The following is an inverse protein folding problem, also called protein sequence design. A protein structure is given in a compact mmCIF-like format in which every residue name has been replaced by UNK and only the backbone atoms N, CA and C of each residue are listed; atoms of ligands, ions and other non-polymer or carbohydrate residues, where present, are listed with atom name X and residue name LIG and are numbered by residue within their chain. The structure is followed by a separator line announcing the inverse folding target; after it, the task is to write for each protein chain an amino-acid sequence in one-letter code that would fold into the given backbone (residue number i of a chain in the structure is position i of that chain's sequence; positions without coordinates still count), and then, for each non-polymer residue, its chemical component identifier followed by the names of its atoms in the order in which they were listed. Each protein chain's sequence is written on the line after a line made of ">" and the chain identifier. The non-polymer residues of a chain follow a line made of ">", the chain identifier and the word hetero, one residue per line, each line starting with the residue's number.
data_IF_496605668647
#
_entry.id   IF_496605668647
#
_cell.length_a   1.000
_cell.length_b   1.000
_cell.length_c   1.000
_cell.angle_alpha   90.00
_cell.angle_beta   90.00
_cell.angle_gamma   90.00
#
_symmetry.space_group_name_H-M   'P 1'
#
loop_
_entity.id
_entity.type
_entity.pdbx_description
1 polymer ?
#
# COMPACT_ATOMS: atom_id res chain seq x y z
N UNK A 1 -41.73 -55.12 -27.47
CA UNK A 1 -41.26 -55.06 -28.44
C UNK A 1 -40.05 -54.51 -28.33
N UNK A 2 -39.19 -54.70 -29.62
CA UNK A 2 -37.82 -54.25 -29.71
C UNK A 2 -37.73 -52.61 -29.72
N UNK A 3 -36.22 -52.15 -29.07
CA UNK A 3 -35.68 -51.49 -29.98
C UNK A 3 -34.26 -50.88 -28.83
N UNK A 4 -33.02 -51.31 -29.69
CA UNK A 4 -31.74 -50.94 -29.50
C UNK A 4 -30.70 -50.22 -29.96
N UNK A 5 -29.73 -49.52 -29.49
CA UNK A 5 -28.14 -48.60 -29.61
C UNK A 5 -28.53 -47.47 -29.63
N UNK A 6 -27.13 -46.43 -30.07
CA UNK A 6 -26.24 -46.09 -28.98
C UNK A 6 -26.31 -44.37 -29.25
N UNK A 7 -25.36 -43.66 -28.07
CA UNK A 7 -24.52 -42.74 -28.61
C UNK A 7 -23.47 -42.55 -27.52
N UNK A 8 -22.61 -42.58 -27.91
CA UNK A 8 -21.00 -42.27 -26.94
C UNK A 8 -20.51 -40.56 -27.23
N UNK A 9 -19.75 -40.22 -26.10
CA UNK A 9 -18.37 -39.10 -26.16
C UNK A 9 -19.36 -38.07 -24.86
N UNK A 10 -18.85 -37.44 -24.41
CA UNK A 10 -17.26 -36.92 -23.99
C UNK A 10 -17.20 -37.08 -22.67
N UNK A 11 -16.38 -37.48 -21.49
CA UNK A 11 -14.94 -36.87 -22.31
C UNK A 11 -14.40 -35.56 -21.16
N UNK A 12 -14.60 -35.35 -20.27
CA UNK A 12 -14.09 -34.16 -19.12
C UNK A 12 -13.71 -34.48 -17.79
N UNK A 13 -12.47 -34.93 -18.28
CA UNK A 13 -11.12 -35.01 -16.42
C UNK A 13 -11.59 -33.43 -16.16
N UNK A 14 -11.21 -33.94 -15.43
CA UNK A 14 -11.03 -32.66 -14.40
C UNK A 14 -9.84 -32.43 -13.26
N UNK A 15 -8.95 -32.47 -14.34
CA UNK A 15 -7.37 -32.57 -14.01
C UNK A 15 -6.84 -31.93 -13.07
N UNK A 16 -7.20 -31.96 -11.63
CA UNK A 16 -6.12 -31.58 -10.66
C UNK A 16 -4.73 -31.26 -11.19
N UNK A 17 -3.88 -30.37 -10.74
CA UNK A 17 -2.19 -30.24 -11.01
C UNK A 17 -2.22 -29.07 -11.88
N UNK A 18 -2.08 -27.70 -11.94
CA UNK A 18 -1.29 -26.66 -11.92
C UNK A 18 -0.13 -26.41 -11.50
N UNK A 19 0.95 -27.18 -10.93
CA UNK A 19 1.99 -26.42 -10.64
C UNK A 19 3.00 -26.52 -11.38
N UNK A 20 3.17 -25.81 -12.16
CA UNK A 20 4.43 -25.34 -13.34
C UNK A 20 5.73 -25.48 -13.18
N UNK A 21 6.08 -27.07 -14.04
CA UNK A 21 7.57 -27.71 -14.10
C UNK A 21 8.06 -26.22 -14.58
N UNK A 22 9.06 -25.91 -14.09
CA UNK A 22 10.27 -24.93 -15.03
C UNK A 22 10.96 -24.11 -14.28
N UNK A 23 10.75 -23.79 -12.90
CA UNK A 23 11.26 -23.12 -11.97
C UNK A 23 12.73 -23.13 -11.60
N UNK A 24 13.79 -22.46 -12.74
CA UNK A 24 14.93 -22.82 -11.56
C UNK A 24 15.06 -22.63 -10.61
N UNK A 25 15.74 -23.24 -9.26
CA UNK A 25 16.26 -23.48 -8.60
C UNK A 25 17.26 -22.09 -8.48
N UNK A 26 17.99 -21.61 -9.01
CA UNK A 26 18.96 -20.51 -9.00
C UNK A 26 18.15 -18.92 -8.99
N UNK A 27 17.14 -18.70 -9.41
CA UNK A 27 16.16 -17.52 -9.57
C UNK A 27 15.96 -17.19 -7.59
N UNK A 28 16.47 -17.99 -7.08
CA UNK A 28 15.92 -17.96 -5.36
C UNK A 28 16.77 -16.92 -4.65
N UNK A 29 17.81 -16.27 -5.11
CA UNK A 29 18.90 -15.20 -4.82
C UNK A 29 19.26 -13.67 -5.01
N UNK A 30 17.79 -13.74 -5.27
CA UNK A 30 17.64 -11.60 -5.69
C UNK A 30 16.50 -11.49 -5.46
N UNK A 31 16.34 -11.85 -4.00
CA UNK A 31 15.20 -10.88 -2.93
C UNK A 31 15.32 -11.00 -1.31
N UNK A 32 17.03 -10.81 -1.42
CA UNK A 32 17.13 -10.67 -0.09
C UNK A 32 18.28 -8.95 0.32
N UNK A 33 18.16 -8.22 -0.78
CA UNK A 33 18.99 -7.22 -0.43
C UNK A 33 17.74 -6.34 -0.35
N UNK A 34 18.52 -5.66 0.96
CA UNK A 34 17.46 -4.17 1.43
C UNK A 34 16.16 -4.59 1.91
N UNK A 35 15.79 -5.39 2.66
CA UNK A 35 14.34 -5.04 3.46
C UNK A 35 14.42 -4.48 4.65
N UNK A 36 14.95 -3.60 4.28
CA UNK A 36 14.98 -2.30 5.44
C UNK A 36 15.49 -1.09 5.30
N UNK A 37 16.50 -1.08 4.33
CA UNK A 37 17.01 0.53 3.72
C UNK A 37 16.33 1.53 3.20
N UNK A 38 16.02 2.38 3.94
CA UNK A 38 15.01 3.87 3.26
C UNK A 38 16.28 4.28 2.52
N UNK A 39 15.71 4.91 1.28
CA UNK A 39 16.58 5.69 0.52
C UNK A 39 16.13 7.01 1.00
N UNK A 40 17.93 7.84 1.73
CA UNK A 40 17.66 8.86 2.52
C UNK A 40 18.30 10.24 1.64
N UNK A 41 17.32 11.17 1.78
CA UNK A 41 17.83 12.40 0.91
C UNK A 41 17.98 13.66 2.09
N UNK A 42 19.05 14.01 2.13
CA UNK A 42 19.39 15.19 3.38
C UNK A 42 19.83 16.50 2.78
N UNK A 43 19.39 17.80 2.89
CA UNK A 43 19.37 19.13 2.21
C UNK A 43 19.48 19.07 0.90
N UNK A 44 18.38 18.34 0.26
CA UNK A 44 18.34 18.51 -1.18
C UNK A 44 16.46 19.74 -1.09
N UNK A 45 16.45 20.21 -2.33
CA UNK A 45 15.82 20.94 -2.67
C UNK A 45 14.80 20.28 -4.00
N UNK A 46 13.49 19.71 -4.01
CA UNK A 46 12.70 19.60 -4.87
C UNK A 46 11.70 20.45 -5.60
N UNK A 47 11.59 20.35 -6.47
CA UNK A 47 10.58 21.59 -7.25
C UNK A 47 10.11 21.38 -8.43
N UNK A 48 9.10 21.34 -8.58
CA UNK A 48 7.52 21.52 -9.81
C UNK A 48 7.60 19.98 -10.11
N UNK A 49 7.96 18.92 -9.03
CA UNK A 49 7.87 17.51 -9.24
C UNK A 49 6.85 16.70 -8.35
N UNK A 50 6.27 15.55 -8.89
CA UNK A 50 5.55 14.97 -7.88
C UNK A 50 6.69 13.73 -7.35
N UNK A 51 6.74 13.46 -5.93
CA UNK A 51 7.68 13.07 -4.94
C UNK A 51 6.98 12.15 -4.17
N UNK A 52 7.13 10.97 -4.74
CA UNK A 52 6.66 9.76 -3.85
C UNK A 52 7.20 9.18 -2.59
N UNK A 53 6.72 9.35 -1.15
CA UNK A 53 7.19 9.47 -0.29
C UNK A 53 7.67 7.98 0.56
N UNK A 54 6.79 6.76 0.35
CA UNK A 54 6.93 5.41 0.08
C UNK A 54 8.32 5.15 0.47
N UNK A 55 8.83 4.61 1.67
CA UNK A 55 10.04 3.89 1.83
C UNK A 55 11.45 4.84 2.24
N UNK A 56 11.22 6.15 1.68
CA UNK A 56 11.64 7.29 2.62
C UNK A 56 12.31 7.93 2.95
N UNK A 57 13.44 8.34 3.55
CA UNK A 57 13.51 9.76 4.85
C UNK A 57 14.17 10.45 4.32
N UNK A 58 13.63 11.75 5.04
CA UNK A 58 13.50 13.22 4.19
C UNK A 58 14.15 13.78 5.51
N UNK A 59 15.55 14.32 5.11
CA UNK A 59 16.16 15.38 6.44
C UNK A 59 16.66 17.15 5.92
N UNK A 60 16.23 17.85 6.64
CA UNK A 60 16.16 18.91 6.09
C UNK A 60 16.08 19.51 4.43
N UNK A 61 15.01 18.74 4.15
CA UNK A 61 15.18 18.85 2.63
C UNK A 61 13.96 20.16 2.16
N UNK A 62 13.79 21.34 1.03
CA UNK A 62 12.69 21.89 0.67
C UNK A 62 12.16 21.17 -0.31
N UNK A 63 10.84 21.02 -0.44
CA UNK A 63 9.62 20.80 -1.34
C UNK A 63 9.16 21.85 -1.96
N UNK A 64 9.23 22.31 -3.01
CA UNK A 64 8.45 23.51 -3.67
C UNK A 64 7.43 23.73 -5.17
N UNK A 65 6.49 23.78 -4.92
CA UNK A 65 4.86 23.49 -6.12
C UNK A 65 5.11 22.36 -6.68
N UNK A 66 5.76 21.33 -5.57
CA UNK A 66 5.28 19.61 -5.97
C UNK A 66 4.06 18.76 -5.36
N UNK A 67 3.85 17.86 -6.59
CA UNK A 67 2.42 16.66 -5.52
C UNK A 67 3.21 15.69 -5.07
N UNK A 68 2.92 15.30 -3.73
CA UNK A 68 3.67 14.72 -2.64
C UNK A 68 2.63 13.74 -2.25
N UNK A 69 3.03 13.10 -2.48
CA UNK A 69 2.24 11.47 -2.37
C UNK A 69 2.61 10.34 -1.73
N UNK A 70 1.89 9.67 -0.68
CA UNK A 70 1.82 8.70 0.17
C UNK A 70 0.66 7.70 -0.50
N UNK A 71 1.26 6.55 -0.70
CA UNK A 71 0.39 5.36 -1.28
C UNK A 71 0.23 4.25 -0.72
N UNK A 72 0.45 4.38 0.60
CA UNK A 72 0.27 3.19 1.66
C UNK A 72 1.17 1.53 1.96
N UNK A 73 2.39 2.07 1.25
CA UNK A 73 3.68 1.64 1.80
C UNK A 73 4.16 1.64 2.78
N UNK A 74 5.58 1.56 3.26
CA UNK A 74 6.65 1.87 4.09
C UNK A 74 6.23 2.84 4.58
N UNK A 75 5.69 3.74 5.60
CA UNK A 75 5.71 4.62 5.98
C UNK A 75 6.74 5.49 6.18
N UNK A 76 7.00 7.15 5.79
CA UNK A 76 8.00 7.26 5.24
C UNK A 76 8.87 8.28 6.92
N UNK A 77 10.03 8.67 6.77
CA UNK A 77 10.47 9.64 7.97
C UNK A 77 10.59 10.66 7.20
N UNK A 78 10.38 12.14 8.05
CA UNK A 78 10.48 13.45 7.34
C UNK A 78 10.88 13.90 8.68
N UNK A 79 11.78 14.76 8.62
CA UNK A 79 12.61 15.40 9.79
C UNK A 79 12.85 17.10 9.20
N UNK A 80 12.82 18.15 9.83
CA UNK A 80 13.36 19.46 9.07
C UNK A 80 12.80 19.76 8.05
N UNK A 81 12.01 19.36 7.36
CA UNK A 81 11.95 20.03 5.80
C UNK A 81 10.74 20.72 5.57
N UNK A 82 10.34 21.36 5.14
CA UNK A 82 10.00 22.60 4.51
C UNK A 82 8.87 22.25 3.12
N UNK A 83 7.88 22.57 3.01
CA UNK A 83 6.77 22.36 1.94
C UNK A 83 6.12 23.50 1.61
N UNK A 84 6.35 23.75 0.74
CA UNK A 84 6.48 24.95 0.52
C UNK A 84 4.99 25.18 -1.22
N UNK A 85 3.81 25.63 -1.31
CA UNK A 85 3.06 25.48 -2.01
C UNK A 85 2.59 24.23 -2.65
N UNK A 86 2.51 22.45 -1.74
CA UNK A 86 2.99 21.32 -2.37
C UNK A 86 1.61 21.25 -2.17
N UNK A 87 0.79 20.40 -3.14
CA UNK A 87 -0.35 19.86 -2.83
C UNK A 87 0.01 18.65 -2.48
N UNK A 88 -0.68 17.45 -1.55
CA UNK A 88 -0.41 16.23 -0.62
C UNK A 88 -1.69 15.49 -1.38
N UNK A 89 -1.25 14.28 -1.48
CA UNK A 89 -2.66 13.53 -2.19
C UNK A 89 -1.99 11.47 -1.05
N UNK A 90 -2.82 11.25 -1.55
CA UNK A 90 -3.00 9.58 -1.05
C UNK A 90 -3.60 8.91 -2.37
N UNK A 91 -2.56 8.10 -2.81
CA UNK A 91 -3.15 7.09 -3.44
C UNK A 91 -3.33 5.54 -3.18
N UNK A 92 -3.59 4.57 -4.47
CA UNK A 92 -2.91 2.99 -3.75
C UNK A 92 -3.71 2.81 -2.35
N UNK A 93 -3.37 1.82 -1.98
CA UNK A 93 -3.74 1.59 -0.11
C UNK A 93 -3.98 2.32 0.56
N UNK A 94 -3.21 3.72 0.74
CA UNK A 94 -3.68 4.81 1.34
C UNK A 94 -5.38 5.52 1.00
N UNK A 95 -5.59 5.50 -0.10
CA UNK A 95 -5.82 5.96 -0.55
C UNK A 95 -7.58 5.46 -0.55
N UNK A 96 -7.31 3.72 -0.80
CA UNK A 96 -8.98 2.94 0.14
C UNK A 96 -8.94 3.25 1.01
N UNK A 97 -7.81 3.54 1.90
CA UNK A 97 -8.10 3.60 3.52
C UNK A 97 -9.18 4.91 4.23
N UNK A 98 -8.98 6.06 3.08
CA UNK A 98 -9.95 7.12 2.74
C UNK A 98 -11.09 7.13 2.78
N UNK A 99 -11.25 6.52 1.27
CA UNK A 99 -12.79 6.06 1.12
C UNK A 99 -13.85 5.15 1.99
N UNK A 100 -12.74 4.01 2.49
CA UNK A 100 -13.18 3.35 4.04
C UNK A 100 -13.93 3.90 4.68
N UNK A 101 -12.88 5.58 5.42
CA UNK A 101 -13.06 5.97 6.51
C UNK A 101 -14.29 6.70 5.88
N UNK A 102 -14.49 7.50 4.96
CA UNK A 102 -15.39 8.33 4.42
C UNK A 102 -17.01 7.33 4.60
N UNK A 103 -16.52 5.90 4.24
CA UNK A 103 -17.48 5.32 4.60
C UNK A 103 -18.48 4.92 6.09
N UNK A 104 -17.26 4.89 6.35
CA UNK A 104 -17.84 4.89 8.04
C UNK A 104 -18.32 5.59 8.65
N UNK A 105 -17.93 6.70 7.92
CA UNK A 105 -18.12 8.48 8.81
C UNK A 105 -19.95 8.65 8.69
N UNK A 106 -20.05 8.25 6.64
CA UNK A 106 -21.60 8.62 6.59
C UNK A 106 -22.54 6.82 7.00
N UNK A 107 -21.64 6.15 6.81
CA UNK A 107 -22.76 4.68 7.22
C UNK A 107 -22.78 4.67 8.90
N UNK A 108 -22.98 5.41 10.30
CA UNK A 108 -23.53 5.02 11.04
C UNK A 108 -22.43 4.77 12.16
N UNK A 109 -20.88 4.87 11.94
CA UNK A 109 -19.54 4.71 13.09
C UNK A 109 -18.89 6.47 12.83
N UNK A 110 -20.06 7.56 13.06
CA UNK A 110 -19.17 8.68 12.91
C UNK A 110 -18.11 8.70 14.51
N UNK A 111 -18.41 8.06 15.78
CA UNK A 111 -17.76 8.21 16.46
C UNK A 111 -16.72 7.41 16.69
N UNK A 112 -16.35 6.30 15.87
CA UNK A 112 -15.50 5.43 15.76
C UNK A 112 -13.86 6.78 15.04
N UNK A 113 -14.50 7.13 13.81
CA UNK A 113 -14.03 8.07 12.96
C UNK A 113 -13.66 9.11 14.04
N UNK A 114 -13.96 10.00 14.40
CA UNK A 114 -14.00 10.53 15.20
C UNK A 114 -12.91 10.56 16.45
N UNK A 115 -13.33 9.67 16.82
CA UNK A 115 -12.35 9.09 18.12
C UNK A 115 -10.78 8.73 17.76
N UNK A 116 -10.86 8.29 16.27
CA UNK A 116 -9.45 8.28 16.02
C UNK A 116 -8.87 9.46 15.53
N UNK A 117 -9.48 10.46 14.67
CA UNK A 117 -8.95 11.52 14.52
C UNK A 117 -8.53 12.47 15.81
N UNK A 118 -9.44 12.20 16.98
CA UNK A 118 -9.22 12.52 17.86
C UNK A 118 -7.49 12.67 18.27
N UNK A 119 -7.53 11.06 18.03
CA UNK A 119 -6.08 10.08 18.24
C UNK A 119 -4.57 11.03 17.78
N UNK A 120 -5.41 11.37 15.95
CA UNK A 120 -3.91 12.13 15.32
C UNK A 120 -3.59 13.42 15.68
N UNK A 121 -4.82 14.32 16.15
CA UNK A 121 -4.39 15.40 17.09
C UNK A 121 -3.64 15.26 17.79
N UNK A 122 -3.49 14.31 19.33
CA UNK A 122 -2.65 14.31 20.15
C UNK A 122 -1.65 13.55 19.90
N UNK A 123 -1.21 13.68 18.42
CA UNK A 123 -0.31 12.42 18.09
C UNK A 123 -0.04 11.09 18.50
N UNK A 124 1.37 10.55 18.28
CA UNK A 124 1.33 9.17 18.81
C UNK A 124 1.42 8.96 20.30
N UNK A 125 0.43 9.04 20.89
CA UNK A 125 0.65 8.64 22.57
C UNK A 125 0.93 7.54 22.04
N UNK A 126 2.18 6.80 22.98
CA UNK A 126 2.15 5.04 22.83
C UNK A 126 1.52 4.43 23.51
N UNK A 127 0.37 4.31 23.33
CA UNK A 127 -0.82 3.33 23.89
C UNK A 127 -0.51 1.57 23.12
N UNK A 128 0.92 1.68 24.26
CA UNK A 128 0.75 0.18 24.49
C UNK A 128 -0.40 -0.98 25.15
N UNK A 129 -1.23 -1.76 24.02
CA UNK A 129 -2.59 -2.41 24.37
C UNK A 129 -2.14 -2.45 25.81
N UNK A 130 -2.76 -2.41 26.67
CA UNK A 130 -2.60 -3.22 28.10
C UNK A 130 -3.62 -4.23 27.80
N UNK A 131 -3.35 -5.78 27.84
CA UNK A 131 -4.04 -6.96 27.81
C UNK A 131 -4.40 -7.02 29.22
#
# INVERSE_FOLDING_TARGET
>A
MLAEIPRAGLGGEVGLLGVRPGMSRRDTQVKRFNRGSRVKFQNQVFENTRVDLDGNEYRNCTFRRCTVVYSGGQVPLISGCDFNGCEFGFSDAAERTLIFMNRMYHGGFQNIIEETLASVRSGPSGGGVKS
#
